data_IF_964969940512
#
_entry.id   IF_964969940512
#
_cell.length_a   1.000
_cell.length_b   1.000
_cell.length_c   1.000
_cell.angle_alpha   90.00
_cell.angle_beta   90.00
_cell.angle_gamma   90.00
#
_symmetry.space_group_name_H-M   'P 1'
#
loop_
_entity.id
_entity.type
_entity.pdbx_description
1 polymer ?
#
# COMPACT_ATOMS: atom_id res chain seq x y z
N UNK A 1 -11.33 19.12 -13.11
CA UNK A 1 -12.36 19.71 -12.02
C UNK A 1 -11.00 20.70 -11.34
N UNK A 2 -11.80 21.97 -10.69
CA UNK A 2 -10.80 22.96 -9.91
C UNK A 2 -11.30 22.42 -8.03
N UNK A 3 -10.69 23.42 -7.26
CA UNK A 3 -10.74 22.79 -5.98
C UNK A 3 -11.86 22.97 -5.59
N UNK A 4 -13.15 24.04 -6.49
CA UNK A 4 -13.75 24.57 -5.71
C UNK A 4 -15.07 22.76 -6.07
N UNK A 5 -14.97 22.44 -6.99
CA UNK A 5 -16.08 21.12 -7.25
C UNK A 5 -15.42 20.39 -5.92
N UNK A 6 -14.33 20.13 -5.07
CA UNK A 6 -14.50 19.17 -4.01
C UNK A 6 -15.15 19.41 -2.75
N UNK A 7 -15.47 21.35 -2.44
CA UNK A 7 -15.65 21.61 -1.35
C UNK A 7 -16.61 20.74 -0.79
N UNK A 8 -17.77 20.43 -0.67
CA UNK A 8 -18.84 19.58 -0.54
C UNK A 8 -18.13 17.91 -0.31
N UNK A 9 -17.99 17.59 -1.08
CA UNK A 9 -16.60 16.35 -0.62
C UNK A 9 -15.85 16.55 0.71
N UNK A 10 -14.73 17.37 0.12
CA UNK A 10 -13.79 17.60 1.56
C UNK A 10 -14.41 17.61 3.12
N UNK A 11 -15.45 18.30 2.74
CA UNK A 11 -16.61 19.05 3.98
C UNK A 11 -17.51 17.23 4.75
N UNK A 12 -17.78 16.50 3.78
CA UNK A 12 -18.28 15.56 3.80
C UNK A 12 -17.30 14.08 4.62
N UNK A 13 -15.98 13.84 4.15
CA UNK A 13 -14.89 13.80 5.11
C UNK A 13 -14.84 14.03 5.99
N UNK A 14 -14.25 15.26 6.23
CA UNK A 14 -14.24 16.16 7.48
C UNK A 14 -14.85 15.67 8.52
N UNK A 15 -16.34 15.81 8.19
CA UNK A 15 -17.18 15.10 9.38
C UNK A 15 -16.99 13.56 9.68
N UNK A 16 -16.50 12.34 8.81
CA UNK A 16 -16.59 11.38 8.99
C UNK A 16 -14.69 11.22 9.66
N UNK A 17 -14.01 12.31 9.50
CA UNK A 17 -13.02 11.92 10.23
C UNK A 17 -13.16 12.25 11.66
N UNK A 18 -14.20 13.13 12.25
CA UNK A 18 -14.34 12.95 13.57
C UNK A 18 -14.85 12.19 14.25
N UNK A 19 -15.50 10.88 13.85
CA UNK A 19 -16.06 9.69 14.11
C UNK A 19 -14.80 8.45 14.51
N UNK A 20 -13.07 8.82 13.94
CA UNK A 20 -12.62 8.50 14.43
C UNK A 20 -11.69 8.12 15.60
N UNK A 21 -11.00 6.88 15.91
CA UNK A 21 -10.63 7.05 17.11
C UNK A 21 -9.41 7.69 17.27
N UNK A 22 -8.97 8.34 18.06
CA UNK A 22 -8.18 8.99 18.46
C UNK A 22 -6.74 8.25 19.03
N UNK A 23 -5.67 8.75 18.75
CA UNK A 23 -4.28 8.23 19.77
C UNK A 23 -4.64 7.72 21.09
N UNK A 24 -5.48 8.63 21.95
CA UNK A 24 -5.34 8.22 23.52
C UNK A 24 -6.43 7.00 23.71
N UNK A 25 -6.92 6.90 22.54
CA UNK A 25 -8.17 5.93 22.55
C UNK A 25 -7.17 4.53 22.41
N UNK A 26 -6.69 4.76 21.14
CA UNK A 26 -5.63 3.52 21.17
C UNK A 26 -4.88 3.65 22.51
N UNK A 27 -4.28 4.16 22.84
CA UNK A 27 -3.25 3.83 24.03
C UNK A 27 -4.03 3.58 24.84
N UNK A 28 -5.46 3.70 25.64
CA UNK A 28 -5.98 2.74 26.49
C UNK A 28 -6.36 1.30 25.88
N UNK A 29 -6.51 1.23 24.80
CA UNK A 29 -6.89 -0.08 24.75
C UNK A 29 -5.44 -1.08 24.41
N UNK A 30 -4.10 -0.73 24.23
CA UNK A 30 -3.21 -1.21 24.27
C UNK A 30 -3.00 -1.99 25.79
N UNK A 31 -2.67 -0.95 26.95
CA UNK A 31 -3.26 -1.22 28.48
C UNK A 31 -4.26 -2.09 28.82
N UNK A 32 -5.23 -2.66 28.09
CA UNK A 32 -6.14 -3.53 28.77
C UNK A 32 -5.57 -5.09 28.42
N UNK A 33 -5.82 -5.89 29.50
CA UNK A 33 -5.39 -7.26 29.80
C UNK A 33 -6.08 -8.15 28.94
N UNK A 34 -6.78 -8.04 28.42
CA UNK A 34 -7.77 -9.14 27.22
C UNK A 34 -8.23 -8.36 26.06
N UNK A 35 -8.38 -9.48 24.93
CA UNK A 35 -9.12 -9.16 23.84
C UNK A 35 -10.51 -8.91 24.11
N UNK A 36 -11.13 -9.71 25.09
CA UNK A 36 -12.17 -9.81 25.79
C UNK A 36 -12.13 -8.02 25.98
N UNK A 37 -11.68 -7.67 26.68
CA UNK A 37 -11.75 -5.92 27.24
C UNK A 37 -11.59 -4.73 26.43
N UNK A 38 -10.77 -5.18 24.90
CA UNK A 38 -10.44 -4.43 24.39
C UNK A 38 -11.94 -4.53 23.12
N UNK A 39 -12.66 -5.42 23.19
CA UNK A 39 -13.69 -5.81 22.41
C UNK A 39 -15.33 -5.08 22.91
N UNK A 40 -15.57 -5.14 24.75
CA UNK A 40 -16.18 -4.06 25.39
C UNK A 40 -15.52 -2.70 25.32
N UNK A 41 -14.56 -2.53 25.38
CA UNK A 41 -14.47 -0.86 25.38
C UNK A 41 -14.65 -0.39 24.02
N UNK A 42 -14.29 -1.09 22.66
CA UNK A 42 -15.32 -0.71 21.34
C UNK A 42 -16.57 -0.64 20.95
N UNK A 43 -16.92 -1.14 22.06
CA UNK A 43 -18.69 -0.75 22.59
C UNK A 43 -19.28 0.11 22.52
N UNK A 44 -18.36 1.38 22.57
CA UNK A 44 -18.67 2.93 23.09
C UNK A 44 -18.52 3.68 21.64
N UNK A 45 -17.60 2.96 21.10
CA UNK A 45 -17.15 3.77 19.27
C UNK A 45 -18.46 3.44 18.51
N UNK A 46 -18.00 3.94 17.36
CA UNK A 46 -18.33 4.01 15.54
C UNK A 46 -18.37 2.13 15.23
N UNK A 47 -18.02 1.62 16.08
CA UNK A 47 -17.56 0.03 15.76
C UNK A 47 -18.97 -0.85 16.79
N UNK A 48 -19.73 -0.20 17.54
CA UNK A 48 -20.26 -0.64 18.55
C UNK A 48 -21.22 -1.52 17.76
N UNK A 49 -22.24 -1.46 17.02
CA UNK A 49 -22.99 -2.10 16.81
C UNK A 49 -22.32 -3.70 16.41
N UNK A 50 -21.34 -3.49 15.34
CA UNK A 50 -20.87 -4.79 14.62
C UNK A 50 -19.52 -5.49 15.70
N UNK A 51 -19.72 -4.86 16.97
CA UNK A 51 -18.61 -5.11 18.08
C UNK A 51 -19.80 -6.20 18.96
N UNK A 52 -20.42 -5.70 19.18
CA UNK A 52 -21.89 -6.80 19.68
C UNK A 52 -22.81 -7.70 18.78
N UNK A 53 -22.37 -7.29 17.86
CA UNK A 53 -22.85 -8.83 16.91
C UNK A 53 -21.46 -9.99 16.55
N UNK A 54 -20.69 -9.75 17.29
CA UNK A 54 -19.63 -10.53 16.89
C UNK A 54 -19.71 -11.67 17.85
N UNK A 55 -19.71 -12.98 17.24
CA UNK A 55 -19.59 -14.49 17.61
C UNK A 55 -18.90 -14.13 18.30
N UNK A 56 -17.39 -13.80 18.37
CA UNK A 56 -15.98 -14.63 18.86
C UNK A 56 -15.42 -13.55 18.39
N UNK A 57 -13.84 -13.65 18.97
CA UNK A 57 -13.00 -12.34 19.12
C UNK A 57 -12.14 -13.06 18.13
N UNK A 58 -12.12 -14.19 17.90
CA UNK A 58 -11.43 -14.74 16.25
C UNK A 58 -12.07 -14.38 15.20
N UNK A 59 -13.06 -13.89 15.24
CA UNK A 59 -14.27 -13.19 13.76
C UNK A 59 -13.81 -11.68 13.85
N UNK A 60 -12.77 -10.90 14.49
CA UNK A 60 -12.96 -9.52 14.34
C UNK A 60 -12.48 -9.39 12.88
N UNK A 61 -12.08 -9.68 11.85
CA UNK A 61 -12.24 -9.52 10.50
C UNK A 61 -13.72 -9.13 9.94
N UNK A 62 -15.02 -10.02 10.64
CA UNK A 62 -15.92 -10.28 10.22
C UNK A 62 -16.27 -8.52 10.54
N UNK A 63 -15.88 -7.74 11.68
CA UNK A 63 -16.06 -6.21 12.16
C UNK A 63 -15.29 -5.33 11.41
N UNK A 64 -14.26 -5.07 10.96
CA UNK A 64 -13.22 -4.56 10.62
C UNK A 64 -13.76 -4.46 8.78
N UNK A 65 -13.32 -5.53 8.17
CA UNK A 65 -13.19 -5.74 7.14
C UNK A 65 -14.58 -5.04 6.38
N UNK A 66 -15.61 -5.03 6.72
CA UNK A 66 -16.86 -4.58 6.26
C UNK A 66 -16.65 -2.78 6.38
N UNK A 67 -16.34 -2.59 7.53
CA UNK A 67 -16.32 -0.84 7.67
C UNK A 67 -15.21 -0.36 6.87
N UNK A 68 -14.04 -0.80 7.00
CA UNK A 68 -12.99 -0.36 5.55
C UNK A 68 -13.53 -0.55 3.93
N UNK A 69 -14.21 -1.36 3.74
CA UNK A 69 -14.94 -1.45 2.48
C UNK A 69 -16.14 -0.64 2.07
N UNK A 70 -16.75 -0.16 3.56
CA UNK A 70 -17.73 1.24 3.28
C UNK A 70 -16.90 2.42 3.47
N UNK A 71 -15.72 2.85 4.08
CA UNK A 71 -14.67 4.28 3.89
C UNK A 71 -14.42 3.73 2.47
N UNK A 72 -13.97 2.99 2.06
CA UNK A 72 -13.21 3.26 0.43
C UNK A 72 -14.66 3.57 -0.80
N UNK A 73 -16.06 2.40 -0.26
CA UNK A 73 -16.91 3.17 -0.70
C UNK A 73 -17.55 4.85 -0.20
N UNK A 74 -17.35 5.22 0.06
CA UNK A 74 -17.82 6.47 0.85
C UNK A 74 -16.90 7.18 -0.05
N UNK A 75 -15.65 7.32 -0.01
CA UNK A 75 -14.83 7.96 -1.09
C UNK A 75 -14.68 7.89 -2.47
N UNK A 76 -15.63 6.82 -2.76
CA UNK A 76 -15.63 6.50 -4.42
C UNK A 76 -16.72 7.26 -4.43
N UNK A 77 -17.87 7.70 -3.86
CA UNK A 77 -19.14 7.68 -4.23
C UNK A 77 -19.45 9.59 -4.32
N UNK A 78 -18.16 10.11 -3.30
CA UNK A 78 -18.13 11.65 -3.46
C UNK A 78 -17.38 12.30 -5.12
N UNK A 79 -17.95 13.74 -5.25
CA UNK A 79 -17.55 14.10 -6.65
C UNK A 79 -16.01 14.06 -6.27
N UNK A 80 -15.37 13.53 -7.66
CA UNK A 80 -14.16 12.89 -8.18
C UNK A 80 -13.73 12.35 -6.65
N UNK A 81 -14.41 11.10 -6.21
CA UNK A 81 -13.71 10.26 -5.33
C UNK A 81 -13.23 9.20 -6.13
N UNK A 82 -13.48 8.68 -7.04
CA UNK A 82 -13.17 7.66 -8.23
C UNK A 82 -11.82 7.64 -8.69
N UNK A 83 -11.11 8.95 -8.61
CA UNK A 83 -9.48 8.94 -8.76
C UNK A 83 -9.02 8.37 -7.97
N UNK A 84 -9.38 8.93 -6.90
CA UNK A 84 -8.74 8.71 -5.38
C UNK A 84 -9.03 7.18 -4.44
N UNK A 85 -9.79 6.66 -5.25
CA UNK A 85 -10.45 5.15 -4.87
C UNK A 85 -9.58 4.47 -5.91
N UNK A 86 -9.44 4.38 -7.35
CA UNK A 86 -8.23 4.36 -7.95
C UNK A 86 -7.08 4.08 -7.42
N UNK A 87 -6.87 5.02 -6.90
CA UNK A 87 -5.18 5.13 -6.22
C UNK A 87 -5.19 4.14 -5.03
N UNK A 88 -5.88 4.43 -4.03
CA UNK A 88 -5.86 3.35 -2.46
C UNK A 88 -6.34 1.87 -3.23
N UNK A 89 -7.53 1.48 -3.93
CA UNK A 89 -7.97 0.39 -4.44
C UNK A 89 -6.59 -0.30 -4.82
N UNK A 90 -5.62 0.02 -5.38
CA UNK A 90 -4.76 -0.87 -6.38
C UNK A 90 -4.01 -1.32 -5.37
N UNK A 91 -3.64 -1.44 -4.07
CA UNK A 91 -2.58 -2.53 -3.52
C UNK A 91 -3.53 -3.43 -3.46
N UNK A 92 -4.99 -3.38 -3.27
CA UNK A 92 -5.85 -4.73 -3.27
C UNK A 92 -6.11 -5.15 -4.63
N UNK A 93 -5.76 -4.62 -5.48
CA UNK A 93 -5.82 -5.44 -6.98
C UNK A 93 -4.91 -6.25 -6.93
N UNK A 94 -3.92 -5.45 -6.96
CA UNK A 94 -2.45 -6.77 -6.99
C UNK A 94 -2.14 -7.66 -5.55
N UNK A 95 -2.52 -6.87 -4.39
CA UNK A 95 -3.18 -8.21 -3.79
C UNK A 95 -3.81 -9.63 -3.81
N UNK A 96 -4.87 -9.59 -4.44
CA UNK A 96 -5.92 -10.16 -5.40
C UNK A 96 -5.05 -10.85 -6.45
N UNK A 97 -4.21 -10.24 -7.35
CA UNK A 97 -3.50 -10.78 -8.21
C UNK A 97 -2.49 -11.77 -7.47
N UNK A 98 -1.57 -11.37 -6.62
CA UNK A 98 -0.51 -12.48 -5.46
C UNK A 98 -1.27 -13.31 -5.12
N UNK A 99 -2.10 -12.86 -4.34
CA UNK A 99 -3.58 -14.75 -4.21
C UNK A 99 -3.56 -15.26 -4.71
N UNK A 100 -4.16 -15.10 -6.49
CA UNK A 100 -4.84 -15.91 -7.26
C UNK A 100 -3.08 -16.73 -7.98
N UNK A 101 -2.32 -15.87 -7.39
CA UNK A 101 -0.89 -16.63 -8.81
C UNK A 101 -0.51 -17.37 -7.13
N UNK A 102 -0.23 -17.13 -6.29
CA UNK A 102 -0.34 -18.55 -5.16
C UNK A 102 -0.98 -19.50 -5.03
N UNK A 103 -2.11 -18.81 -4.96
CA UNK A 103 -3.47 -20.07 -5.43
C UNK A 103 -3.05 -21.10 -6.67
N UNK A 104 -2.55 -20.82 -7.86
CA UNK A 104 -1.89 -21.49 -8.76
C UNK A 104 -0.83 -22.40 -8.59
N UNK A 105 -0.22 -21.57 -8.21
CA UNK A 105 1.40 -22.78 -7.29
C UNK A 105 1.04 -23.40 -6.39
N UNK A 106 0.20 -23.29 -5.66
CA UNK A 106 -0.21 -24.04 -4.31
C UNK A 106 -1.17 -24.92 -4.72
N UNK A 107 -1.67 -25.38 -6.03
CA UNK A 107 -2.75 -26.05 -5.95
C UNK A 107 -4.04 -25.94 -5.42
N UNK A 108 -4.22 -24.81 -4.69
CA UNK A 108 -4.77 -24.68 -3.22
C UNK A 108 -6.39 -23.48 -3.50
N UNK A 109 -6.96 -23.63 -3.36
CA UNK A 109 -7.90 -22.84 -3.13
C UNK A 109 -7.98 -21.59 -1.87
N UNK A 110 -7.47 -20.32 -2.63
CA UNK A 110 -7.39 -19.02 -1.38
C UNK A 110 -8.53 -18.44 -1.88
N UNK A 111 -9.45 -18.22 -2.73
CA UNK A 111 -10.21 -17.38 -2.46
C UNK A 111 -11.16 -16.51 -1.90
N UNK A 112 -11.06 -17.22 -0.29
CA UNK A 112 -11.34 -16.21 1.09
C UNK A 112 -10.75 -15.19 1.12
N UNK A 113 -9.02 -15.30 0.90
CA UNK A 113 -7.45 -14.14 1.07
C UNK A 113 -8.47 -13.10 -0.16
N UNK A 114 -8.92 -13.17 -1.01
CA UNK A 114 -9.71 -11.99 -1.80
C UNK A 114 -9.92 -10.58 -1.35
N UNK A 115 -9.44 -9.84 -1.30
CA UNK A 115 -10.05 -8.37 -0.78
C UNK A 115 -11.39 -7.84 -1.65
N UNK A 116 -12.51 -7.70 -1.80
CA UNK A 116 -13.34 -6.88 -2.21
C UNK A 116 -13.66 -5.30 -2.67
N UNK A 117 -12.44 -4.89 -2.01
CA UNK A 117 -12.06 -3.07 -2.03
C UNK A 117 -11.48 -3.44 -3.66
N UNK A 118 -11.13 -4.46 -4.53
CA UNK A 118 -10.14 -4.61 -5.13
C UNK A 118 -11.08 -4.47 -6.02
N UNK A 119 -10.93 -3.54 -7.75
CA UNK A 119 -11.89 -3.48 -8.67
C UNK A 119 -11.85 -4.57 -10.03
N UNK A 120 -10.30 -5.24 -9.79
CA UNK A 120 -10.34 -6.59 -10.69
C UNK A 120 -11.06 -7.46 -10.77
N UNK A 121 -11.47 -8.21 -11.93
CA UNK A 121 -12.27 -9.68 -12.05
C UNK A 121 -11.46 -11.13 -11.89
N UNK A 122 -10.32 -11.36 -10.76
CA UNK A 122 -9.64 -12.27 -10.26
C UNK A 122 -10.33 -13.54 -11.06
N UNK A 123 -12.07 -13.98 -11.24
CA UNK A 123 -12.06 -14.61 -11.94
C UNK A 123 -11.83 -14.79 -13.40
N UNK A 124 -11.81 -13.70 -13.92
CA UNK A 124 -11.65 -13.90 -15.84
C UNK A 124 -10.58 -13.69 -15.59
N UNK A 125 -9.45 -13.31 -14.15
CA UNK A 125 -7.90 -13.23 -14.80
C UNK A 125 -7.44 -14.95 -14.53
N UNK A 126 -8.46 -15.23 -13.46
CA UNK A 126 -7.91 -16.86 -13.55
C UNK A 126 -8.41 -17.81 -14.77
N UNK A 127 -9.24 -17.59 -15.83
CA UNK A 127 -9.72 -18.24 -16.70
C UNK A 127 -8.52 -18.14 -18.23
N UNK A 128 -8.00 -16.76 -17.89
CA UNK A 128 -7.22 -16.13 -18.77
C UNK A 128 -5.56 -17.11 -18.58
N UNK A 129 -5.24 -17.06 -17.38
CA UNK A 129 -4.17 -17.90 -17.04
C UNK A 129 -4.35 -19.49 -17.40
N UNK A 130 -5.72 -20.04 -17.24
CA UNK A 130 -5.63 -21.76 -17.29
C UNK A 130 -6.24 -21.81 -18.73
N UNK A 131 -6.92 -21.20 -19.46
CA UNK A 131 -6.92 -21.42 -20.91
C UNK A 131 -6.64 -20.43 -21.97
N UNK A 132 -6.06 -19.37 -21.49
CA UNK A 132 -5.31 -18.64 -22.86
C UNK A 132 -6.69 -17.42 -23.00
N UNK A 133 -7.79 -17.77 -22.89
CA UNK A 133 -9.03 -16.73 -23.21
C UNK A 133 -9.02 -15.53 -22.25
N UNK A 134 -8.62 -14.03 -23.38
CA UNK A 134 -9.07 -12.97 -22.34
C UNK A 134 -10.08 -12.82 -22.15
N UNK A 135 -11.04 -12.53 -21.23
CA UNK A 135 -12.09 -12.07 -21.31
C UNK A 135 -12.50 -10.72 -20.11
N UNK A 136 -11.24 -10.22 -19.66
CA UNK A 136 -11.01 -9.17 -18.44
C UNK A 136 -11.07 -8.54 -20.00
N UNK A 137 -11.72 -7.35 -19.03
CA UNK A 137 -11.64 -5.53 -19.53
C UNK A 137 -10.64 -5.26 -19.09
N UNK A 138 -9.99 -5.65 -18.14
CA UNK A 138 -8.31 -5.00 -17.37
C UNK A 138 -7.46 -5.61 -18.31
N UNK A 139 -7.37 -5.41 -19.41
CA UNK A 139 -6.01 -5.91 -20.33
C UNK A 139 -4.55 -5.49 -19.30
N UNK A 140 -3.99 -4.98 -18.69
CA UNK A 140 -3.43 -4.35 -18.23
C UNK A 140 -3.13 -5.31 -16.65
N UNK A 141 -4.51 -4.94 -16.14
CA UNK A 141 -3.73 -6.43 -15.13
C UNK A 141 -3.90 -7.80 -15.35
N UNK A 142 -4.78 -8.16 -16.43
CA UNK A 142 -4.49 -9.66 -16.93
C UNK A 142 -2.70 -9.29 -17.88
N UNK A 143 -2.15 -8.81 -17.98
CA UNK A 143 -0.89 -8.92 -18.67
C UNK A 143 -0.02 -9.11 -17.63
N UNK A 144 -0.12 -8.47 -16.55
CA UNK A 144 0.76 -8.87 -15.29
C UNK A 144 0.83 -9.78 -14.75
N UNK A 145 -0.30 -10.29 -14.63
CA UNK A 145 -0.42 -11.68 -13.97
C UNK A 145 -0.12 -12.66 -14.93
N UNK A 146 -0.08 -12.59 -16.00
CA UNK A 146 0.46 -13.52 -17.06
C UNK A 146 2.10 -13.45 -17.24
N UNK A 147 2.64 -12.01 -17.45
CA UNK A 147 4.28 -12.21 -16.91
C UNK A 147 4.56 -12.75 -15.68
N UNK A 148 3.62 -12.56 -14.78
CA UNK A 148 3.65 -13.16 -13.13
C UNK A 148 4.03 -14.62 -12.94
N UNK A 149 3.06 -15.22 -13.85
CA UNK A 149 3.19 -16.76 -14.00
C UNK A 149 4.12 -17.28 -14.75
N UNK A 150 3.86 -16.38 -16.12
CA UNK A 150 5.17 -17.07 -16.65
C UNK A 150 6.65 -17.13 -16.05
N UNK A 151 6.57 -16.07 -15.43
CA UNK A 151 8.65 -15.91 -14.82
C UNK A 151 8.28 -16.91 -13.69
N UNK A 152 7.61 -17.52 -13.09
CA UNK A 152 7.01 -18.52 -12.18
C UNK A 152 7.35 -19.58 -12.55
N UNK A 153 6.79 -19.79 -13.81
CA UNK A 153 6.53 -21.18 -14.57
C UNK A 153 8.52 -21.44 -15.73
N UNK A 154 9.01 -20.48 -15.36
CA UNK A 154 10.46 -20.27 -16.02
C UNK A 154 11.62 -21.32 -14.71
N UNK A 155 11.30 -20.24 -13.90
CA UNK A 155 12.64 -20.34 -12.70
C UNK A 155 11.66 -20.81 -11.47
N UNK A 156 10.85 -20.72 -11.02
CA UNK A 156 10.25 -21.78 -10.03
C UNK A 156 10.20 -20.99 -8.49
N UNK A 157 11.04 -19.73 -8.94
CA UNK A 157 10.90 -18.55 -8.02
C UNK A 157 9.50 -17.77 -7.70
N UNK A 158 8.96 -17.98 -6.91
CA UNK A 158 7.57 -17.67 -6.53
C UNK A 158 7.72 -15.90 -5.92
N UNK A 159 8.80 -15.46 -5.30
CA UNK A 159 8.57 -14.06 -4.57
C UNK A 159 9.23 -13.11 -6.05
N UNK A 160 10.14 -13.42 -6.92
CA UNK A 160 10.65 -13.27 -8.18
C UNK A 160 9.38 -12.81 -9.03
N UNK A 161 7.95 -13.94 -9.54
CA UNK A 161 6.97 -13.38 -9.50
C UNK A 161 6.06 -12.24 -8.61
N UNK A 162 6.24 -12.05 -7.51
CA UNK A 162 5.79 -11.47 -6.73
C UNK A 162 6.20 -9.71 -6.95
N UNK A 163 7.61 -10.01 -7.01
CA UNK A 163 8.39 -8.59 -7.38
C UNK A 163 8.11 -7.95 -8.33
N UNK A 164 7.57 -8.84 -9.30
CA UNK A 164 7.25 -8.13 -11.00
C UNK A 164 5.75 -7.62 -10.75
N UNK A 165 4.86 -7.85 -9.75
CA UNK A 165 3.67 -7.44 -9.51
C UNK A 165 3.63 -6.13 -8.94
N UNK A 166 5.08 -6.38 -7.84
CA UNK A 166 5.15 -4.85 -7.17
C UNK A 166 5.65 -3.88 -7.74
N UNK A 167 6.96 -4.10 -8.66
CA UNK A 167 7.34 -3.27 -9.74
C UNK A 167 6.06 -3.12 -10.54
N UNK A 168 5.10 -3.54 -10.93
CA UNK A 168 3.95 -2.87 -12.04
C UNK A 168 3.25 -1.74 -11.19
N UNK A 169 2.90 -2.22 -9.56
CA UNK A 169 1.94 -1.29 -8.69
C UNK A 169 2.45 -0.16 -8.75
N UNK A 170 3.89 -0.24 -8.23
CA UNK A 170 4.71 1.11 -8.05
C UNK A 170 4.56 1.84 -9.39
N UNK A 171 4.82 1.69 -10.50
CA UNK A 171 4.76 2.37 -11.78
C UNK A 171 3.65 2.79 -11.97
N UNK A 172 2.21 1.99 -11.66
CA UNK A 172 0.63 2.33 -11.82
C UNK A 172 -0.05 3.27 -11.10
N UNK A 173 0.99 3.07 -9.26
CA UNK A 173 0.55 4.55 -8.36
C UNK A 173 1.14 5.61 -8.62
N UNK A 174 2.34 5.81 -9.31
CA UNK A 174 2.85 6.94 -10.36
C UNK A 174 1.83 7.84 -11.43
N UNK A 175 1.23 6.83 -12.18
CA UNK A 175 0.32 6.55 -13.50
C UNK A 175 -0.44 7.66 -13.05
N UNK A 176 -1.18 6.59 -12.29
CA UNK A 176 -2.28 7.60 -11.69
C UNK A 176 -2.43 8.43 -10.60
N UNK A 177 -0.66 8.68 -10.06
CA UNK A 177 -0.98 10.24 -8.94
C UNK A 177 -0.96 11.18 -9.87
N UNK A 178 -0.02 11.14 -11.07
CA UNK A 178 0.03 12.00 -12.23
C UNK A 178 -1.13 12.20 -13.04
N UNK A 179 -2.33 11.81 -13.15
CA UNK A 179 -3.34 11.83 -13.74
C UNK A 179 -4.21 12.75 -12.73
N UNK A 180 -4.54 12.40 -11.62
CA UNK A 180 -4.94 13.06 -10.22
C UNK A 180 -4.92 14.36 -10.49
N UNK A 181 -3.59 14.62 -10.49
CA UNK A 181 -2.93 16.12 -10.40
C UNK A 181 -2.97 16.78 -11.66
N UNK A 182 -3.08 15.98 -12.90
CA UNK A 182 -2.85 16.37 -14.01
C UNK A 182 -4.65 17.18 -13.96
N UNK A 183 -5.32 16.34 -13.65
CA UNK A 183 -7.18 16.94 -13.57
C UNK A 183 -7.36 18.24 -13.05
N UNK A 184 -6.16 18.56 -11.49
CA UNK A 184 -6.02 19.74 -11.53
C UNK A 184 -6.06 21.02 -12.10
N UNK A 185 -5.27 20.80 -13.10
CA UNK A 185 -4.44 21.95 -14.02
C UNK A 185 -3.93 22.71 -12.92
N UNK A 186 -3.35 23.60 -13.21
CA UNK A 186 -3.04 24.78 -12.43
C UNK A 186 -2.79 24.89 -11.52
N UNK A 187 -3.86 24.20 -10.46
CA UNK A 187 -4.36 24.66 -9.01
C UNK A 187 -3.92 22.66 -8.25
N UNK A 188 -2.75 22.06 -9.52
CA UNK A 188 -2.09 20.78 -9.00
C UNK A 188 -0.78 21.44 -7.82
N UNK A 189 -0.45 20.65 -6.95
CA UNK A 189 0.69 20.94 -6.27
C UNK A 189 1.57 19.96 -6.08
N UNK A 190 1.31 19.09 -7.13
CA UNK A 190 1.94 17.76 -7.45
C UNK A 190 1.64 16.81 -6.15
N UNK A 191 0.82 17.01 -5.42
CA UNK A 191 0.77 16.40 -3.78
C UNK A 191 0.93 14.68 -4.30
N UNK A 192 -0.13 14.10 -5.30
CA UNK A 192 -0.22 12.46 -5.29
C UNK A 192 1.19 11.82 -6.61
N UNK A 193 1.48 12.85 -7.56
CA UNK A 193 2.91 12.74 -7.97
C UNK A 193 4.01 12.11 -6.84
N UNK A 194 4.12 13.43 -5.80
CA UNK A 194 4.93 13.18 -5.18
C UNK A 194 5.30 12.24 -3.97
N UNK A 195 4.06 11.96 -3.71
CA UNK A 195 3.21 10.95 -2.77
C UNK A 195 3.65 9.69 -3.03
N UNK A 196 3.66 9.60 -4.95
CA UNK A 196 3.92 8.01 -5.50
C UNK A 196 5.50 8.19 -5.81
N UNK A 197 6.08 8.74 -5.67
CA UNK A 197 7.73 9.04 -6.06
C UNK A 197 8.22 8.70 -4.38
N UNK A 198 7.73 9.46 -3.68
CA UNK A 198 8.18 9.04 -1.98
C UNK A 198 7.67 7.86 -1.53
N UNK A 199 6.85 6.92 -2.02
CA UNK A 199 6.13 5.96 -1.86
C UNK A 199 7.16 4.31 -2.69
N UNK A 200 7.95 5.04 -4.46
CA UNK A 200 8.62 4.03 -4.86
C UNK A 200 9.74 4.53 -4.26
N UNK A 201 10.21 5.29 -3.38
CA UNK A 201 11.75 5.19 -3.36
C UNK A 201 11.62 4.44 -1.49
N UNK A 202 10.65 4.92 -1.14
CA UNK A 202 11.08 4.10 0.54
C UNK A 202 10.58 2.57 -0.18
N UNK A 203 10.06 1.76 -0.86
CA UNK A 203 9.51 0.34 -1.45
C UNK A 203 11.02 0.20 -2.09
N UNK A 204 11.92 0.91 -2.83
CA UNK A 204 13.24 0.03 -2.90
C UNK A 204 14.09 0.31 -2.31
N UNK A 205 14.07 1.06 -1.57
CA UNK A 205 15.54 0.75 -0.34
C UNK A 205 14.91 0.17 0.72
N UNK A 206 13.41 -0.18 0.99
CA UNK A 206 12.86 -1.50 1.69
C UNK A 206 13.32 -2.76 1.24
N UNK A 207 13.03 -3.43 -0.37
CA UNK A 207 13.70 -4.00 -1.33
C UNK A 207 14.81 -4.05 -1.39
N UNK A 208 15.74 -3.12 -1.25
CA UNK A 208 17.57 -3.86 -1.30
C UNK A 208 17.46 -3.94 0.21
N UNK A 209 17.38 -3.44 1.43
CA UNK A 209 18.07 -3.87 2.27
C UNK A 209 17.32 -5.21 3.72
N UNK A 210 16.15 -5.54 2.79
CA UNK A 210 15.51 -6.53 2.60
C UNK A 210 16.43 -7.71 1.72
N UNK A 211 16.84 -7.62 0.72
CA UNK A 211 17.24 -8.22 -0.09
C UNK A 211 18.48 -8.65 0.49
N UNK A 212 19.07 -7.74 0.90
CA UNK A 212 20.73 -7.37 1.54
C UNK A 212 20.71 -8.85 3.07
N UNK A 213 19.39 -8.34 3.35
CA UNK A 213 19.88 -9.19 4.81
C UNK A 213 19.82 -10.60 4.24
N UNK A 214 18.58 -11.19 3.54
CA UNK A 214 18.37 -12.25 3.16
C UNK A 214 19.76 -12.86 2.33
N UNK A 215 20.88 -12.18 2.21
CA UNK A 215 22.20 -12.58 1.42
C UNK A 215 21.55 -12.82 -0.20
N UNK A 216 20.81 -12.28 -1.20
CA UNK A 216 20.31 -12.23 -2.10
C UNK A 216 21.38 -11.02 -3.05
N UNK A 217 21.58 -11.91 -3.85
CA UNK A 217 23.08 -10.86 -5.03
C UNK A 217 22.41 -9.53 -6.08
N UNK A 218 22.99 -8.33 -5.89
CA UNK A 218 22.31 -7.43 -6.82
C UNK A 218 21.57 -7.67 -7.85
N UNK A 219 22.05 -8.95 -9.31
CA UNK A 219 21.81 -9.11 -9.72
C UNK A 219 20.57 -9.73 -9.74
N UNK A 220 20.02 -10.16 -8.83
CA UNK A 220 18.43 -10.84 -8.50
C UNK A 220 17.68 -9.96 -8.46
N UNK A 221 17.75 -9.00 -8.01
CA UNK A 221 16.57 -7.77 -7.33
C UNK A 221 16.11 -6.10 -8.24
N UNK A 222 18.12 -6.35 -8.90
CA UNK A 222 18.03 -4.81 -9.99
C UNK A 222 16.90 -4.68 -10.75
N UNK A 223 16.43 -5.71 -11.57
CA UNK A 223 15.44 -5.75 -12.37
C UNK A 223 13.78 -5.28 -12.16
N UNK A 224 13.75 -5.61 -10.48
CA UNK A 224 12.29 -5.70 -10.17
C UNK A 224 12.82 -3.87 -9.40
N UNK A 225 13.35 -3.02 -9.40
CA UNK A 225 13.27 -1.95 -8.73
C UNK A 225 12.40 -1.16 -9.72
N UNK A 226 11.62 -0.12 -9.10
CA UNK A 226 11.49 1.00 -10.16
C UNK A 226 12.08 2.15 -10.50
N UNK A 227 12.61 2.61 -11.26
CA UNK A 227 13.28 3.66 -11.64
C UNK A 227 12.23 4.95 -11.68
N UNK A 228 11.31 4.94 -11.73
CA UNK A 228 10.46 6.28 -11.18
C UNK A 228 10.12 6.82 -10.25
N UNK A 229 10.91 6.81 -9.51
CA UNK A 229 10.82 7.54 -8.35
C UNK A 229 11.96 8.23 -8.48
N UNK A 230 12.43 9.50 -6.97
CA UNK A 230 13.45 10.57 -7.03
C UNK A 230 14.93 9.16 -6.86
N UNK A 231 15.17 8.87 -6.33
CA UNK A 231 16.00 8.15 -5.93
C UNK A 231 16.82 7.20 -7.27
N UNK A 232 18.20 7.59 -7.60
CA UNK A 232 18.67 7.00 -9.03
C UNK A 232 19.09 5.19 -8.45
N UNK A 233 18.46 4.46 -9.25
CA UNK A 233 18.69 2.95 -8.57
C UNK A 233 19.91 2.80 -8.88
N UNK A 234 20.86 3.03 -9.93
CA UNK A 234 22.33 2.94 -10.22
C UNK A 234 23.07 3.39 -9.20
N UNK A 235 22.55 4.14 -8.14
CA UNK A 235 23.77 4.38 -6.87
C UNK A 235 22.99 3.33 -6.21
N UNK A 236 21.88 2.92 -6.35
CA UNK A 236 21.50 1.85 -4.97
C UNK A 236 22.66 0.61 -5.72
N UNK A 237 22.86 0.16 -6.54
CA UNK A 237 23.76 -1.11 -7.25
C UNK A 237 25.15 -1.11 -6.68
N UNK A 238 25.35 0.63 -6.85
CA UNK A 238 27.17 0.41 -6.27
C UNK A 238 27.38 0.60 -5.06
N UNK A 239 26.48 0.31 -4.27
CA UNK A 239 26.10 0.77 -2.73
C UNK A 239 25.92 -0.62 -2.33
N UNK A 240 25.11 -1.64 -2.65
CA UNK A 240 24.88 -2.90 -2.53
C UNK A 240 25.73 -3.74 -1.84
N UNK A 241 27.03 -4.33 -2.10
CA UNK A 241 27.70 -4.49 -1.60
C UNK A 241 28.73 -3.64 -0.19
N UNK A 242 28.09 -2.86 0.26
CA UNK A 242 28.24 -2.24 1.56
C UNK A 242 27.36 -2.66 2.71
N UNK A 243 27.83 -1.83 3.61
CA UNK A 243 26.27 -2.56 4.88
C UNK A 243 25.51 -1.76 4.59
N UNK A 244 24.72 -1.97 5.07
CA UNK A 244 23.13 -1.63 5.11
C UNK A 244 23.41 0.31 5.37
N UNK A 245 23.85 0.31 6.52
CA UNK A 245 24.27 2.40 6.97
C UNK A 245 24.72 2.69 5.53
N UNK A 246 25.99 2.12 5.02
CA UNK A 246 26.55 2.94 3.81
C UNK A 246 25.43 3.17 2.64
N UNK A 247 24.70 2.28 2.79
CA UNK A 247 23.57 2.10 1.30
C UNK A 247 23.18 3.34 1.82
N UNK A 248 22.35 3.54 2.73
CA UNK A 248 21.35 4.57 3.52
C UNK A 248 22.24 5.47 3.44
N UNK A 249 23.44 6.00 4.11
CA UNK A 249 24.08 7.36 4.14
C UNK A 249 24.74 7.60 2.58
N UNK A 250 24.63 6.70 1.45
CA UNK A 250 24.46 7.27 0.08
C UNK A 250 23.13 7.67 -0.65
N UNK A 251 22.23 6.67 0.23
CA UNK A 251 21.12 7.23 -1.06
C UNK A 251 19.91 8.70 -0.50
N UNK A 252 20.44 8.50 0.87
CA UNK A 252 19.56 9.46 1.44
C UNK A 252 19.59 10.96 2.05
N UNK A 253 19.69 11.96 1.13
CA UNK A 253 20.00 13.17 1.11
C UNK A 253 18.93 13.90 2.07
N UNK A 254 18.16 13.72 2.72
CA UNK A 254 17.00 14.17 3.40
C UNK A 254 17.20 13.98 4.67
N UNK A 255 16.04 14.59 5.54
CA UNK A 255 15.52 14.38 6.91
C UNK A 255 15.29 12.93 7.52
N UNK A 256 14.97 12.09 6.18
CA UNK A 256 14.39 10.42 6.72
C UNK A 256 16.05 9.94 6.60
N UNK A 257 17.12 10.58 6.86
CA UNK A 257 18.55 9.95 6.69
C UNK A 257 18.63 9.56 7.86
N UNK A 258 18.58 10.48 8.57
CA UNK A 258 18.98 10.31 10.42
C UNK A 258 18.26 9.59 11.19
N UNK A 259 16.75 9.46 11.06
CA UNK A 259 16.18 8.03 11.45
C UNK A 259 15.91 6.95 10.88
N UNK A 260 16.48 6.83 9.44
CA UNK A 260 16.92 5.73 8.90
C UNK A 260 18.03 4.96 9.96
N UNK A 261 19.59 6.23 9.79
CA UNK A 261 20.51 5.35 10.59
C UNK A 261 20.40 4.50 11.86
N UNK A 262 19.47 5.58 12.49
CA UNK A 262 18.94 5.41 14.11
C UNK A 262 18.41 4.02 14.16
N UNK A 263 17.32 3.77 13.37
CA UNK A 263 16.89 2.44 12.93
C UNK A 263 17.54 1.48 12.62
N UNK A 264 18.37 1.27 12.00
CA UNK A 264 19.05 0.04 11.39
C UNK A 264 20.34 -0.04 12.89
N UNK A 265 20.45 0.97 13.35
CA UNK A 265 21.67 0.58 14.54
C UNK A 265 20.78 0.12 15.36
N UNK A 266 19.53 -0.08 15.75
CA UNK A 266 18.69 -0.68 17.12
C UNK A 266 18.48 -2.06 16.10
N UNK A 267 18.26 -2.10 14.84
CA UNK A 267 17.51 -3.47 14.19
C UNK A 267 19.14 -4.40 13.79
N UNK A 268 19.94 -3.49 13.79
CA UNK A 268 21.30 -4.58 14.01
C UNK A 268 21.43 -5.41 15.27
N UNK A 269 20.93 -4.59 16.36
CA UNK A 269 21.15 -5.57 17.79
C UNK A 269 19.90 -6.25 18.00
N UNK A 270 19.10 -6.49 17.34
CA UNK A 270 17.74 -6.94 17.62
C UNK A 270 17.79 -7.87 16.66
N UNK A 271 18.40 -7.94 14.93
CA UNK A 271 18.45 -9.08 14.78
C UNK A 271 17.21 -8.69 13.83
N UNK A 272 16.44 -7.62 13.43
CA UNK A 272 15.36 -7.53 12.64
C UNK A 272 15.61 -6.26 12.04
N UNK A 273 14.40 -5.58 11.02
CA UNK A 273 14.16 -4.38 10.43
C UNK A 273 12.87 -3.93 10.30
N UNK A 274 12.02 -4.03 11.93
CA UNK A 274 11.38 -3.30 12.65
C UNK A 274 11.16 -1.87 12.51
N UNK A 275 12.26 -1.76 13.59
CA UNK A 275 12.52 -0.03 12.98
C UNK A 275 13.00 0.74 12.24
N UNK A 276 13.38 0.22 10.93
CA UNK A 276 13.32 0.45 10.08
C UNK A 276 12.43 0.51 9.00
N UNK A 277 11.70 -0.52 9.12
CA UNK A 277 10.48 -0.26 8.26
C UNK A 277 9.35 0.79 8.88
N UNK A 278 9.76 0.88 9.90
CA UNK A 278 8.50 1.53 10.94
C UNK A 278 8.80 3.26 10.39
N UNK A 279 10.15 3.49 10.26
CA UNK A 279 10.49 4.78 10.18
C UNK A 279 10.21 4.97 8.17
N UNK A 280 10.34 4.34 7.52
CA UNK A 280 9.67 4.25 6.22
C UNK A 280 7.72 4.66 6.04
N UNK A 281 7.25 3.73 6.71
CA UNK A 281 6.12 4.23 7.28
C UNK A 281 5.73 5.76 7.67
N UNK A 282 6.30 6.08 8.24
CA UNK A 282 6.42 7.23 9.49
C UNK A 282 6.23 8.58 8.42
N UNK A 283 7.31 7.96 7.53
CA UNK A 283 7.46 9.49 6.48
C UNK A 283 6.73 9.53 5.40
N UNK A 284 5.73 8.21 5.07
CA UNK A 284 4.74 8.53 4.26
C UNK A 284 3.29 8.67 4.79
N UNK A 285 3.33 8.35 6.21
CA UNK A 285 2.12 8.96 6.91
C UNK A 285 2.29 10.42 6.98
N UNK A 286 3.85 10.87 7.17
CA UNK A 286 3.71 12.49 7.53
C UNK A 286 3.68 12.98 5.80
N UNK A 287 4.02 12.69 4.84
CA UNK A 287 3.49 13.43 3.61
C UNK A 287 1.87 13.20 3.11
N UNK A 288 1.19 11.98 3.80
CA UNK A 288 -0.09 12.19 3.48
C UNK A 288 -1.14 13.03 4.85
N UNK A 289 -0.42 13.71 6.09
CA UNK A 289 -0.78 14.17 6.79
C UNK A 289 -0.35 16.10 6.40
N UNK A 290 0.26 16.52 5.17
CA UNK A 290 0.10 17.19 4.99
C UNK A 290 -1.12 18.02 3.84
N UNK A 291 -1.53 16.99 3.65
CA UNK A 291 -3.31 17.31 2.94
C UNK A 291 -4.54 17.48 4.08
N UNK A 292 -3.69 17.26 5.60
CA UNK A 292 -4.95 17.96 6.30
C UNK A 292 -4.61 19.71 6.35
N UNK A 293 -4.00 20.24 5.90
CA UNK A 293 -3.66 21.98 5.61
C UNK A 293 -4.42 21.95 4.35
N UNK A 294 -4.77 20.95 3.62
CA UNK A 294 -5.82 21.39 2.28
C UNK A 294 -7.04 21.87 2.84
N UNK A 295 -7.69 22.72 2.07
CA UNK A 295 -9.42 23.11 2.45
C UNK A 295 -10.24 22.39 1.67
N UNK A 296 -9.87 22.01 0.44
CA UNK A 296 -10.91 21.34 -0.66
C UNK A 296 -9.91 21.15 -1.50
N UNK A 297 -9.94 19.57 -1.96
CA UNK A 297 -9.01 18.63 -3.05
C UNK A 297 -9.38 17.16 -2.81
N UNK A 298 -8.93 16.44 -3.92
CA UNK A 298 -9.14 15.02 -4.16
C UNK A 298 -7.74 14.43 -3.06
N UNK A 299 -6.63 15.27 -2.21
CA UNK A 299 -5.77 15.13 -1.42
C UNK A 299 -6.61 15.13 0.21
N UNK A 300 -7.70 15.62 0.33
CA UNK A 300 -8.36 15.16 1.30
C UNK A 300 -8.74 13.92 1.73
N UNK A 301 -9.63 13.57 0.59
CA UNK A 301 -10.28 12.40 0.12
C UNK A 301 -9.54 11.03 0.58
N UNK A 302 -8.10 11.25 0.28
CA UNK A 302 -6.76 10.20 0.18
C UNK A 302 -6.41 10.49 1.91
N UNK A 303 -5.97 11.76 2.29
CA UNK A 303 -5.23 11.58 3.86
C UNK A 303 -6.82 10.64 4.90
#
# INVERSE_FOLDING_TARGET
MQRADYIHSSAAIRVKEKGLLNQSYFLRLTDLESAGDVSKALSDSIYAERVLAMESISKYWDVFSPELVNAYNFVREQKGGEAVYSLVALKYDMHNIKVLLKSMILDEDLSELYSSIGRISVPAIKRLLESGKNESKDVLYSNIAIQAYDLYKQNKDAQQAEMIIDKFFLNELLRIGKEIDASLGNESKNFFTEYAKLFIDTSNIQMVIRAKDHGRQWINIKDFLSESGNIDIRHLGKSYLETPKVVIERLVSSDMHKGLLEAISKDEKNGNLLEFERVLEDYLMKKTKEAKMISAGPEVMFA
#
